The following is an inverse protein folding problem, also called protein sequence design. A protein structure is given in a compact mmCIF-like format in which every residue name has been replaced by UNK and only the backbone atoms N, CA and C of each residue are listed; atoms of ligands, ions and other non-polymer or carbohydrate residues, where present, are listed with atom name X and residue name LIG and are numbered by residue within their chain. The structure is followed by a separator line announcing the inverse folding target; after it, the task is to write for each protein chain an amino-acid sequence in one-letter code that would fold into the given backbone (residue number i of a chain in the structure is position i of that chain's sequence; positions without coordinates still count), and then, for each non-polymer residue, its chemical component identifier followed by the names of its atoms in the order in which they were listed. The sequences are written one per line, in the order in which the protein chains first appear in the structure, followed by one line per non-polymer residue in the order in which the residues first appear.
data_IF_550582658950
#
_entry.id   IF_550582658950
#
_cell.length_a   1.000
_cell.length_b   1.000
_cell.length_c   1.000
_cell.angle_alpha   90.00
_cell.angle_beta   90.00
_cell.angle_gamma   90.00
#
_symmetry.space_group_name_H-M   'P 1'
#
loop_
_entity.id
_entity.type
_entity.pdbx_description
1 polymer ?
#
# COMPACT_ATOMS: atom_id res chain seq x y z
N UNK A 1 -17.72 13.49 -3.57
CA UNK A 1 -16.64 13.70 -2.03
C UNK A 1 -17.27 14.32 -1.72
N UNK A 2 -17.00 13.89 -0.59
CA UNK A 2 -17.46 14.74 0.71
C UNK A 2 -16.68 15.66 1.33
N UNK A 3 -17.30 16.90 1.60
CA UNK A 3 -15.87 17.98 1.86
C UNK A 3 -16.26 18.61 3.13
N UNK A 4 -17.14 18.39 3.93
CA UNK A 4 -17.57 19.28 4.83
C UNK A 4 -19.04 18.28 5.98
N UNK A 5 -18.59 19.00 7.02
CA UNK A 5 -19.37 17.83 8.13
C UNK A 5 -20.66 19.02 8.72
N UNK A 6 -21.77 18.47 8.00
CA UNK A 6 -22.89 20.21 8.74
C UNK A 6 -23.00 19.78 10.62
N UNK A 7 -22.54 20.87 11.15
CA UNK A 7 -22.96 21.17 12.47
C UNK A 7 -24.33 21.81 13.01
N UNK A 8 -24.61 21.54 13.73
CA UNK A 8 -26.53 22.14 14.25
C UNK A 8 -26.00 22.25 15.43
N UNK A 9 -26.85 22.94 16.74
CA UNK A 9 -27.04 23.47 17.43
C UNK A 9 -26.11 22.79 19.02
N UNK A 10 -25.20 22.86 19.60
CA UNK A 10 -24.31 22.24 20.65
C UNK A 10 -23.54 21.42 19.55
N UNK A 11 -22.93 21.65 18.43
CA UNK A 11 -21.63 21.00 17.95
C UNK A 11 -22.23 19.37 17.23
N UNK A 12 -24.18 19.82 17.48
CA UNK A 12 -24.22 17.74 16.74
C UNK A 12 -24.59 17.54 15.10
N UNK A 13 -24.09 16.84 15.10
CA UNK A 13 -24.23 16.51 13.99
C UNK A 13 -25.36 16.32 13.06
N UNK A 14 -25.73 16.84 11.96
CA UNK A 14 -26.50 17.39 11.15
C UNK A 14 -26.36 16.28 9.77
N UNK A 15 -25.27 16.25 9.31
CA UNK A 15 -25.06 15.87 7.82
C UNK A 15 -23.69 15.94 7.45
N UNK A 16 -23.48 16.13 6.00
CA UNK A 16 -22.30 15.83 4.97
C UNK A 16 -22.50 16.62 4.40
N UNK A 17 -21.79 17.80 3.80
CA UNK A 17 -21.80 18.42 2.44
C UNK A 17 -20.87 17.88 1.54
N UNK A 18 -21.17 17.64 0.29
CA UNK A 18 -20.36 17.80 -0.98
C UNK A 18 -20.03 18.47 -1.51
N UNK A 19 -19.02 18.04 -2.54
CA UNK A 19 -17.87 19.17 -3.57
C UNK A 19 -18.67 19.92 -3.88
N UNK A 20 -20.13 19.22 -4.95
CA UNK A 20 -21.01 19.64 -5.44
C UNK A 20 -21.84 20.94 -5.04
N UNK A 21 -21.60 20.78 -3.84
CA UNK A 21 -22.73 21.93 -2.75
C UNK A 21 -23.66 21.25 -2.43
N UNK A 22 -23.77 20.18 -2.21
CA UNK A 22 -25.44 19.14 -1.73
C UNK A 22 -24.94 19.06 -0.35
N UNK A 23 -25.56 18.80 0.32
CA UNK A 23 -26.28 18.43 1.50
C UNK A 23 -26.91 17.43 1.99
N UNK A 24 -26.42 16.54 2.38
CA UNK A 24 -27.67 15.22 3.29
C UNK A 24 -27.29 14.88 4.24
N UNK A 25 -28.40 14.71 4.98
CA UNK A 25 -28.49 15.02 6.35
C UNK A 25 -28.95 13.43 7.14
N UNK A 26 -28.25 13.28 8.42
CA UNK A 26 -28.39 12.07 8.92
C UNK A 26 -27.51 12.97 10.34
N UNK A 27 -28.49 11.71 11.14
CA UNK A 27 -28.50 11.80 12.63
C UNK A 27 -26.34 11.71 13.13
N UNK A 28 -26.11 10.89 12.39
CA UNK A 28 -24.89 10.40 12.66
C UNK A 28 -24.04 10.10 11.45
N UNK A 29 -22.57 10.26 11.10
CA UNK A 29 -21.67 10.30 10.15
C UNK A 29 -20.70 9.06 10.86
N UNK A 30 -20.00 8.72 9.72
CA UNK A 30 -18.88 7.52 10.23
C UNK A 30 -17.93 8.04 8.87
N UNK A 31 -16.76 8.10 9.56
CA UNK A 31 -15.55 8.65 8.80
C UNK A 31 -14.53 7.14 8.04
N UNK A 32 -14.48 6.70 7.24
CA UNK A 32 -13.69 5.97 6.36
C UNK A 32 -12.81 6.08 5.12
N UNK A 33 -12.35 7.25 5.09
CA UNK A 33 -11.32 7.76 4.47
C UNK A 33 -10.32 7.03 3.60
N UNK A 34 -9.61 6.21 4.12
CA UNK A 34 -8.69 5.30 3.52
C UNK A 34 -7.39 6.53 3.82
N UNK A 35 -6.74 6.16 2.57
CA UNK A 35 -5.81 6.73 2.12
C UNK A 35 -6.30 7.92 1.28
N UNK A 36 -7.55 8.71 1.03
CA UNK A 36 -7.54 9.63 0.36
C UNK A 36 -7.85 11.05 0.75
N UNK A 37 -7.81 11.01 2.14
CA UNK A 37 -7.83 12.54 3.07
C UNK A 37 -6.19 13.01 2.31
N UNK A 38 -6.18 14.33 2.02
CA UNK A 38 -5.28 14.98 1.53
C UNK A 38 -4.14 13.81 1.11
N UNK A 39 -4.54 12.78 0.43
CA UNK A 39 -3.50 11.90 -0.55
C UNK A 39 -2.68 12.27 -1.32
N UNK A 40 -1.21 12.11 -1.06
CA UNK A 40 -0.12 12.33 -1.94
C UNK A 40 0.57 11.12 -2.47
N UNK A 41 0.65 10.71 -3.68
CA UNK A 41 1.51 9.30 -4.11
C UNK A 41 3.12 9.79 -4.52
N UNK A 42 4.34 9.10 -3.85
CA UNK A 42 5.23 9.58 -4.43
C UNK A 42 5.56 8.28 -4.82
N UNK A 43 6.85 8.24 -6.19
CA UNK A 43 7.26 7.90 -6.95
C UNK A 43 8.94 8.50 -7.52
N UNK A 44 9.92 7.79 -6.51
CA UNK A 44 10.95 8.18 -6.50
C UNK A 44 10.90 10.13 -6.34
N UNK A 45 11.41 10.69 -6.93
CA UNK A 45 11.65 12.00 -7.04
C UNK A 45 10.03 12.94 -7.40
N UNK A 46 9.27 12.19 -8.23
CA UNK A 46 7.90 12.56 -8.60
C UNK A 46 6.96 12.49 -7.74
N UNK A 47 6.08 13.73 -7.49
CA UNK A 47 4.87 13.32 -6.51
C UNK A 47 3.36 13.61 -7.26
N UNK A 48 2.74 13.14 -6.86
CA UNK A 48 1.01 14.02 -7.29
C UNK A 48 0.25 13.70 -6.15
N UNK A 49 -0.95 14.49 -6.32
CA UNK A 49 -2.26 14.27 -5.20
C UNK A 49 -3.37 13.11 -5.80
N UNK A 50 -3.28 12.32 -5.00
CA UNK A 50 -3.66 10.65 -5.01
C UNK A 50 -4.08 10.16 -4.06
N UNK A 51 -4.96 9.57 -3.75
CA UNK A 51 -5.77 8.80 -2.87
C UNK A 51 -5.16 7.31 -2.70
N UNK A 52 -5.29 6.90 -4.21
CA UNK A 52 -4.80 5.63 -4.69
C UNK A 52 -4.24 5.82 -6.06
N UNK A 53 -3.23 5.08 -6.62
CA UNK A 53 -2.68 5.17 -8.17
C UNK A 53 -4.23 4.72 -9.27
N UNK A 54 -4.10 6.23 -9.86
CA UNK A 54 -5.00 6.49 -10.74
C UNK A 54 -6.24 6.98 -10.26
N UNK A 55 -6.75 7.28 -8.79
CA UNK A 55 -7.77 7.87 -7.92
C UNK A 55 -7.10 9.06 -7.55
N UNK A 56 -7.94 9.95 -7.86
CA UNK A 56 -7.97 11.23 -7.39
C UNK A 56 -7.59 11.78 -5.16
N UNK A 57 -7.39 12.67 -4.86
CA UNK A 57 -7.36 12.44 -3.64
C UNK A 57 -8.46 13.37 -3.10
N UNK A 58 -8.82 13.01 -1.88
CA UNK A 58 -10.01 13.64 -0.95
C UNK A 58 -9.51 15.07 -0.68
N UNK A 59 -9.98 16.19 -1.27
CA UNK A 59 -9.70 17.78 -0.60
C UNK A 59 -10.68 18.34 0.57
N UNK A 60 -10.10 19.39 1.13
CA UNK A 60 -11.87 19.98 2.10
C UNK A 60 -11.98 19.35 3.33
N UNK A 61 -12.11 17.90 3.42
CA UNK A 61 -12.44 17.41 4.52
C UNK A 61 -11.08 17.70 5.77
N UNK A 62 -10.47 17.45 5.33
CA UNK A 62 -9.24 17.52 6.14
C UNK A 62 -9.06 19.02 7.32
N UNK A 63 -9.08 19.93 5.92
CA UNK A 63 -9.45 21.61 6.58
C UNK A 63 -10.44 21.57 7.41
N UNK A 64 -11.80 21.10 7.31
CA UNK A 64 -12.78 21.56 8.02
C UNK A 64 -12.56 20.43 9.12
N UNK A 65 -12.22 19.30 9.20
CA UNK A 65 -11.64 18.50 10.18
C UNK A 65 -11.19 19.38 11.10
N UNK A 66 -9.60 20.30 11.00
CA UNK A 66 -9.28 21.08 11.82
C UNK A 66 -9.96 22.14 12.38
N UNK A 67 -10.34 23.09 11.21
CA UNK A 67 -11.47 23.78 11.64
C UNK A 67 -12.50 23.86 13.00
N UNK A 68 -12.88 22.12 13.27
CA UNK A 68 -13.60 21.89 14.37
C UNK A 68 -12.64 21.50 15.72
N UNK A 69 -11.58 21.58 15.69
CA UNK A 69 -10.36 20.98 16.44
C UNK A 69 -9.83 20.04 16.15
N UNK A 70 -10.14 19.42 15.83
CA UNK A 70 -9.29 17.95 15.33
C UNK A 70 -7.73 18.19 15.08
N UNK A 71 -6.75 17.67 15.42
CA UNK A 71 -5.19 17.13 15.10
C UNK A 71 -5.37 16.16 13.93
N UNK A 72 -4.68 16.53 12.97
CA UNK A 72 -4.34 15.72 12.07
C UNK A 72 -2.61 15.67 11.57
N UNK A 73 -2.64 14.57 11.34
CA UNK A 73 -1.03 14.10 10.95
C UNK A 73 -0.92 12.94 9.85
N UNK A 74 0.16 13.24 9.32
CA UNK A 74 0.42 12.44 7.79
C UNK A 74 1.69 11.02 8.26
N UNK A 75 0.52 10.30 8.14
CA UNK A 75 1.21 8.94 7.97
C UNK A 75 1.66 8.36 6.68
N UNK A 76 2.83 7.67 6.22
CA UNK A 76 3.39 7.21 4.74
C UNK A 76 3.12 5.51 5.00
N UNK A 77 2.06 4.96 3.76
CA UNK A 77 2.80 3.57 3.39
C UNK A 77 2.64 3.80 2.08
N UNK A 78 3.21 2.53 1.57
CA UNK A 78 3.64 2.29 0.32
C UNK A 78 2.89 0.52 -0.11
N UNK A 79 3.55 0.79 -1.07
CA UNK A 79 2.95 -0.84 -2.27
C UNK A 79 4.32 -0.95 -2.83
N UNK A 80 4.36 -2.64 -3.01
CA UNK A 80 5.16 -2.91 -4.31
C UNK A 80 4.83 -2.60 -5.85
N UNK A 81 5.73 -2.66 -6.04
CA UNK A 81 5.38 -2.94 -7.69
C UNK A 81 4.22 -4.12 -8.06
N UNK A 82 3.53 -3.76 -9.28
CA UNK A 82 3.03 -5.16 -10.07
C UNK A 82 4.01 -5.80 -11.41
N UNK A 83 3.88 -6.63 -11.13
CA UNK A 83 4.68 -7.25 -12.53
C UNK A 83 4.12 -8.47 -13.18
N UNK A 84 4.51 -8.28 -14.78
CA UNK A 84 3.50 -9.36 -15.81
C UNK A 84 3.89 -10.80 -15.17
N UNK A 85 3.31 -11.56 -14.80
CA UNK A 85 3.68 -13.13 -14.57
C UNK A 85 4.51 -14.13 -15.19
N UNK A 86 4.08 -13.04 -16.99
CA UNK A 86 4.29 -14.60 -18.16
C UNK A 86 5.99 -13.51 -18.27
N UNK A 87 6.50 -12.82 -17.57
CA UNK A 87 7.41 -12.45 -17.96
C UNK A 87 8.49 -13.05 -16.37
N UNK A 88 8.07 -13.74 -16.19
CA UNK A 88 8.70 -14.38 -14.49
C UNK A 88 9.23 -15.76 -14.99
N UNK A 89 10.31 -15.98 -14.49
CA UNK A 89 10.58 -17.41 -14.50
C UNK A 89 10.68 -18.01 -13.30
N UNK A 90 9.46 -19.09 -13.15
CA UNK A 90 9.48 -19.62 -12.36
C UNK A 90 10.16 -21.40 -11.81
N UNK A 91 10.64 -21.79 -12.69
CA UNK A 91 11.50 -23.08 -12.74
C UNK A 91 12.27 -22.78 -11.72
N UNK A 92 12.82 -21.84 -11.02
CA UNK A 92 13.95 -21.72 -10.33
C UNK A 92 13.01 -21.39 -8.87
N UNK A 93 12.14 -21.25 -8.49
CA UNK A 93 11.40 -20.77 -7.57
C UNK A 93 10.62 -21.54 -6.81
N UNK A 94 10.65 -21.56 -5.26
CA UNK A 94 9.97 -22.58 -4.07
C UNK A 94 8.94 -21.98 -4.50
N UNK A 95 7.77 -23.30 -4.47
CA UNK A 95 6.38 -23.50 -4.51
C UNK A 95 5.81 -23.35 -3.13
N UNK A 96 4.86 -22.26 -2.66
CA UNK A 96 3.87 -22.12 -1.79
C UNK A 96 2.75 -22.29 -1.71
N UNK A 97 2.14 -23.52 -2.09
CA UNK A 97 0.48 -24.13 -1.75
C UNK A 97 0.15 -23.80 -0.35
N UNK A 98 -1.58 -23.38 -0.72
CA UNK A 98 -2.56 -23.26 0.29
C UNK A 98 -2.74 -24.84 1.81
N UNK A 99 -2.39 -25.04 2.15
CA UNK A 99 -3.17 -26.45 3.06
C UNK A 99 -4.21 -26.90 2.39
N UNK A 100 -3.68 -28.81 2.57
CA UNK A 100 -4.40 -29.63 2.14
C UNK A 100 -6.24 -29.46 2.62
N UNK A 101 -5.81 -28.81 3.63
CA UNK A 101 -7.81 -28.59 4.52
C UNK A 101 -7.58 -27.89 4.19
N UNK A 102 -8.86 -26.94 3.55
CA UNK A 102 -9.29 -25.70 3.55
C UNK A 102 -9.55 -24.87 5.00
N UNK A 103 -9.37 -24.06 5.31
CA UNK A 103 -9.31 -23.16 6.47
C UNK A 103 -10.93 -22.29 5.90
N UNK A 104 -11.57 -22.25 6.82
CA UNK A 104 -12.77 -20.72 6.51
C UNK A 104 -12.65 -20.01 7.23
N UNK A 105 -12.77 -18.65 7.21
CA UNK A 105 -12.76 -17.35 7.66
C UNK A 105 -14.18 -17.85 8.38
N UNK A 106 -15.12 -17.84 7.73
CA UNK A 106 -16.88 -18.19 8.20
C UNK A 106 -17.00 -18.92 8.89
N UNK A 107 -17.84 -18.62 10.23
CA UNK A 107 -18.45 -19.86 10.74
C UNK A 107 -19.97 -20.28 10.10
N UNK A 108 -19.95 -19.79 8.97
CA UNK A 108 -21.56 -20.29 8.38
C UNK A 108 -20.55 -20.84 7.40
N UNK A 109 -21.46 -22.66 7.25
CA UNK A 109 -21.31 -23.36 6.53
C UNK A 109 -21.58 -23.48 5.33
N UNK A 110 -23.18 -22.51 4.77
CA UNK A 110 -23.57 -22.34 3.75
C UNK A 110 -22.59 -21.99 2.62
N UNK A 111 -21.49 -20.84 3.05
CA UNK A 111 -20.62 -20.01 2.04
C UNK A 111 -19.47 -21.38 2.16
N UNK A 112 -19.21 -22.05 2.67
CA UNK A 112 -18.17 -22.87 2.34
C UNK A 112 -17.73 -23.47 1.42
N UNK A 113 -17.38 -22.67 0.01
CA UNK A 113 -17.44 -22.99 -1.41
C UNK A 113 -15.96 -23.36 -1.35
N UNK A 114 -15.49 -24.62 -2.18
CA UNK A 114 -13.86 -24.95 -2.35
C UNK A 114 -13.75 -24.13 -3.76
N UNK A 115 -12.39 -24.02 -3.63
CA UNK A 115 -11.81 -23.12 -4.94
C UNK A 115 -10.80 -23.83 -5.30
N UNK A 116 -10.17 -23.93 -6.49
CA UNK A 116 -8.91 -24.63 -6.82
C UNK A 116 -7.63 -23.48 -6.22
N UNK A 117 -6.93 -23.89 -5.34
CA UNK A 117 -5.94 -22.99 -4.47
C UNK A 117 -5.02 -22.42 -5.99
N UNK A 118 -4.57 -21.09 -5.38
CA UNK A 118 -3.42 -20.52 -6.46
C UNK A 118 -2.24 -20.98 -5.57
N UNK A 119 -0.99 -21.17 -6.37
CA UNK A 119 0.27 -21.42 -5.63
C UNK A 119 1.25 -19.88 -5.54
N UNK A 120 1.71 -19.30 -4.49
CA UNK A 120 2.34 -18.34 -4.47
C UNK A 120 3.91 -19.02 -4.56
N UNK A 121 4.79 -18.45 -4.53
CA UNK A 121 6.46 -18.19 -5.05
C UNK A 121 7.25 -17.73 -3.82
N UNK A 122 8.31 -18.06 -3.62
CA UNK A 122 9.12 -17.96 -2.84
C UNK A 122 10.45 -17.54 -3.25
N UNK A 123 10.94 -16.09 -3.23
CA UNK A 123 12.20 -15.95 -3.60
C UNK A 123 12.58 -15.25 -2.77
N UNK A 124 14.41 -14.63 -2.71
CA UNK A 124 15.26 -13.95 -2.10
C UNK A 124 16.22 -13.00 -2.97
N UNK A 125 16.08 -11.61 -2.28
CA UNK A 125 17.08 -10.95 -2.73
C UNK A 125 18.64 -11.37 -2.24
N UNK A 126 19.23 -10.55 -3.68
CA UNK A 126 21.19 -10.86 -3.50
C UNK A 126 21.43 -9.86 -3.21
N UNK A 127 22.85 -9.97 -2.99
CA UNK A 127 23.89 -9.31 -2.80
C UNK A 127 23.84 -7.72 -3.68
N UNK A 128 23.83 -7.99 -5.06
CA UNK A 128 23.96 -7.05 -6.42
C UNK A 128 22.38 -6.40 -5.96
N UNK A 129 21.02 -7.01 -5.30
CA UNK A 129 20.26 -6.20 -5.35
C UNK A 129 20.59 -5.34 -4.02
N UNK A 130 20.62 -5.75 -3.09
CA UNK A 130 21.28 -4.99 -1.93
C UNK A 130 21.92 -3.25 -2.27
N UNK A 131 22.92 -3.72 -3.27
CA UNK A 131 24.02 -2.87 -3.46
C UNK A 131 23.58 -1.47 -4.52
N UNK A 132 22.45 -2.22 -5.78
CA UNK A 132 21.44 -1.43 -6.49
C UNK A 132 20.76 -0.72 -5.54
N UNK A 133 19.88 -1.06 -4.47
CA UNK A 133 19.58 -0.51 -3.94
C UNK A 133 20.11 0.75 -2.63
N UNK A 134 21.52 0.23 -2.33
CA UNK A 134 21.90 1.38 -1.08
C UNK A 134 22.32 2.55 -1.94
N UNK A 135 23.17 2.08 -3.69
CA UNK A 135 23.63 3.59 -4.50
C UNK A 135 22.41 4.11 -4.80
N UNK A 136 21.43 3.78 -4.64
CA UNK A 136 20.00 4.55 -5.00
C UNK A 136 19.00 5.10 -4.31
N UNK A 137 19.71 5.06 -2.61
CA UNK A 137 19.04 5.22 -1.74
C UNK A 137 18.37 7.22 -1.70
N UNK A 138 19.18 8.01 -2.50
CA UNK A 138 19.37 9.14 -2.37
C UNK A 138 17.90 9.25 -3.65
N UNK A 139 17.91 8.48 -4.19
CA UNK A 139 16.42 8.53 -5.02
C UNK A 139 15.24 8.07 -4.52
N UNK A 140 14.94 7.87 -3.22
CA UNK A 140 13.78 7.54 -2.40
C UNK A 140 13.01 8.79 -1.40
N UNK A 141 12.24 9.09 -1.15
CA UNK A 141 11.33 10.67 -0.89
C UNK A 141 11.60 10.46 0.44
N UNK A 142 12.24 9.17 1.53
CA UNK A 142 12.88 9.33 2.64
C UNK A 142 14.05 9.67 2.57
N UNK A 143 15.30 8.78 1.61
CA UNK A 143 16.39 9.10 2.23
C UNK A 143 16.73 10.27 1.67
N UNK A 144 16.18 10.32 0.10
CA UNK A 144 16.79 12.17 -0.37
C UNK A 144 15.93 13.59 0.69
N UNK A 145 15.22 13.06 1.29
CA UNK A 145 14.91 14.20 2.12
C UNK A 145 13.83 15.10 1.13
N UNK A 146 12.76 14.47 0.83
CA UNK A 146 12.03 14.93 -0.07
C UNK A 146 10.17 15.07 1.18
N UNK A 147 10.40 13.77 1.68
CA UNK A 147 9.53 13.50 2.93
C UNK A 147 9.89 13.78 4.52
N UNK A 148 9.05 14.35 5.08
CA UNK A 148 9.49 14.57 6.32
C UNK A 148 8.14 13.67 6.56
N UNK A 149 7.60 12.47 6.48
CA UNK A 149 6.72 11.56 7.57
C UNK A 149 7.40 10.53 7.91
N UNK A 150 7.01 10.08 9.11
CA UNK A 150 7.41 8.65 9.86
C UNK A 150 6.47 7.71 9.36
N UNK A 151 6.93 7.03 8.49
CA UNK A 151 7.03 5.37 8.20
C UNK A 151 6.43 4.92 9.37
N UNK A 152 5.83 3.29 9.59
CA UNK A 152 5.26 2.49 10.02
C UNK A 152 6.90 2.29 11.32
N UNK A 153 6.90 2.20 12.18
CA UNK A 153 8.05 1.94 13.12
C UNK A 153 8.43 0.34 12.17
N UNK A 154 7.21 -0.81 12.44
CA UNK A 154 7.52 -1.84 12.37
C UNK A 154 7.55 -2.78 10.93
N UNK A 155 7.36 -1.72 10.13
CA UNK A 155 7.06 -2.50 8.76
C UNK A 155 7.76 -1.20 8.02
N UNK A 156 9.27 -1.38 8.08
CA UNK A 156 10.26 -0.61 7.18
C UNK A 156 10.12 -0.91 5.59
N UNK A 157 10.61 -0.55 4.68
CA UNK A 157 10.91 -0.40 3.58
C UNK A 157 11.45 -1.36 2.90
N UNK A 158 11.95 -1.46 2.04
CA UNK A 158 13.30 -2.65 1.64
C UNK A 158 14.67 -1.87 1.56
N UNK A 159 14.46 -0.75 1.48
CA UNK A 159 15.10 0.51 1.33
C UNK A 159 16.06 0.63 2.75
N UNK A 160 14.80 0.87 3.41
CA UNK A 160 15.36 0.82 5.44
C UNK A 160 15.43 -0.35 6.11
N UNK A 161 15.16 -1.16 5.29
CA UNK A 161 15.61 -2.69 5.97
C UNK A 161 16.83 -3.27 5.92
N UNK A 162 17.37 -2.80 4.57
CA UNK A 162 18.57 -2.73 4.16
C UNK A 162 19.54 -1.98 4.67
N UNK A 163 19.08 -0.72 5.04
CA UNK A 163 19.84 0.26 5.92
C UNK A 163 20.04 0.11 7.52
N UNK A 164 18.58 -0.76 7.63
CA UNK A 164 18.69 -1.02 9.55
C UNK A 164 19.06 -2.49 9.70
N UNK A 165 19.13 -3.39 8.73
CA UNK A 165 19.47 -4.34 9.35
C UNK A 165 20.61 -5.17 8.23
N UNK A 166 22.02 -4.26 8.26
CA UNK A 166 23.07 -4.24 6.93
C UNK A 166 23.96 -5.44 7.43
N UNK A 167 23.46 -6.37 8.36
CA UNK A 167 23.90 -7.87 8.57
C UNK A 167 23.44 -9.08 7.95
N UNK A 168 22.39 -8.78 7.64
CA UNK A 168 21.53 -9.87 6.56
C UNK A 168 21.57 -9.85 5.11
N UNK A 169 22.23 -10.51 5.00
CA UNK A 169 22.89 -11.10 3.21
C UNK A 169 21.59 -10.98 2.33
N UNK A 170 20.24 -11.66 2.84
CA UNK A 170 19.15 -11.57 1.89
C UNK A 170 17.70 -11.69 3.00
N UNK A 171 16.83 -10.86 1.89
CA UNK A 171 15.45 -10.77 2.64
C UNK A 171 14.56 -11.63 1.85
N UNK A 172 13.51 -12.60 2.03
CA UNK A 172 12.66 -12.78 1.49
C UNK A 172 11.91 -12.02 0.57
N UNK A 173 11.31 -13.10 -0.31
CA UNK A 173 10.13 -12.15 -1.38
C UNK A 173 8.95 -13.07 -1.72
N UNK A 174 7.73 -12.75 -1.31
CA UNK A 174 6.58 -13.50 -1.82
C UNK A 174 5.96 -13.40 -3.12
N UNK A 175 5.97 -13.84 -4.26
CA UNK A 175 5.51 -13.33 -5.59
C UNK A 175 3.82 -14.08 -5.52
N UNK A 176 3.01 -12.80 -5.48
CA UNK A 176 1.40 -13.05 -5.41
C UNK A 176 0.43 -12.79 -5.95
N UNK A 177 -0.45 -14.18 -6.80
CA UNK A 177 -1.40 -14.17 -8.04
C UNK A 177 -2.13 -13.02 -7.41
N UNK A 178 -2.50 -11.32 -7.89
CA UNK A 178 -3.47 -10.90 -7.65
C UNK A 178 -4.59 -11.19 -8.07
N UNK A 179 -5.27 -12.08 -9.25
CA UNK A 179 -6.35 -12.80 -9.47
C UNK A 179 -6.01 -14.00 -10.56
N UNK A 180 -7.14 -14.78 -10.96
CA UNK A 180 -7.01 -15.43 -11.72
C UNK A 180 -6.87 -15.82 -13.05
N UNK A 181 -7.53 -14.00 -13.46
CA UNK A 181 -7.63 -14.27 -14.94
C UNK A 181 -6.39 -13.09 -15.04
N UNK A 182 -5.63 -11.99 -14.51
CA UNK A 182 -5.11 -11.02 -14.79
C UNK A 182 -3.32 -11.54 -14.42
N UNK A 183 -2.63 -10.96 -15.26
CA UNK A 183 -1.15 -11.25 -15.21
C UNK A 183 -0.45 -10.96 -14.12
N UNK A 184 -1.41 -9.46 -13.27
CA UNK A 184 -0.52 -9.14 -12.54
C UNK A 184 0.02 -9.82 -11.00
N UNK A 185 1.17 -9.99 -10.59
CA UNK A 185 1.89 -10.39 -9.62
C UNK A 185 2.36 -9.29 -8.68
N UNK A 186 1.84 -9.77 -7.30
CA UNK A 186 2.27 -8.78 -5.88
C UNK A 186 3.83 -9.20 -5.98
N UNK A 187 4.52 -8.38 -6.01
CA UNK A 187 5.45 -8.46 -5.19
C UNK A 187 6.27 -8.64 -3.94
N UNK A 188 5.35 -9.03 -3.04
CA UNK A 188 5.18 -8.80 -1.62
C UNK A 188 6.72 -9.38 -1.21
N UNK A 189 7.46 -8.00 -0.54
CA UNK A 189 8.20 -8.68 0.76
C UNK A 189 7.52 -8.77 1.82
N UNK A 190 7.99 -9.42 2.84
CA UNK A 190 7.16 -9.15 4.07
C UNK A 190 7.55 -7.80 4.86
N UNK A 191 6.74 -7.14 4.60
CA UNK A 191 6.56 -5.45 4.80
C UNK A 191 7.59 -4.87 3.41
N UNK A 192 6.82 -4.16 2.19
CA UNK A 192 7.73 -3.27 1.62
C UNK A 192 6.36 -2.03 1.38
N UNK A 193 6.82 -0.96 1.28
CA UNK A 193 6.37 0.36 0.47
C UNK A 193 7.18 0.96 -0.41
N UNK A 194 7.40 0.14 -1.94
CA UNK A 194 8.18 1.08 -2.36
C UNK A 194 8.08 0.72 -3.95
N UNK A 195 8.69 2.38 -4.79
CA UNK A 195 8.27 2.12 -6.23
C UNK A 195 9.78 1.61 -7.20
N UNK A 196 9.41 0.98 -7.59
CA UNK A 196 9.65 0.30 -9.25
C UNK A 196 9.63 0.84 -10.45
N UNK A 197 10.74 1.97 -10.77
CA UNK A 197 10.66 2.04 -11.82
C UNK A 197 12.14 1.69 -12.80
N UNK A 198 13.22 0.69 -12.01
CA UNK A 198 13.95 0.49 -12.55
C UNK A 198 14.82 -1.10 -12.05
N UNK A 199 14.10 -1.80 -11.71
CA UNK A 199 14.16 -3.62 -11.55
C UNK A 199 14.06 -4.00 -12.39
N UNK A 200 15.02 -3.80 -13.86
CA UNK A 200 14.98 -4.92 -14.19
C UNK A 200 15.56 -6.63 -13.75
N UNK A 201 14.43 -7.03 -13.43
CA UNK A 201 15.53 -8.86 -12.71
C UNK A 201 16.42 -8.60 -13.62
N UNK A 202 17.45 -8.63 -12.98
CA UNK A 202 19.35 -8.86 -13.99
C UNK A 202 18.99 -10.85 -13.37
N UNK A 203 18.71 -11.50 -14.92
CA UNK A 203 19.61 -12.76 -14.73
C UNK A 203 20.94 -12.49 -15.10
N UNK A 204 21.40 -13.27 -13.75
CA UNK A 204 22.72 -13.90 -13.55
C UNK A 204 22.24 -15.32 -13.84
N UNK A 205 22.91 -16.17 -15.21
CA UNK A 205 23.12 -17.49 -15.19
C UNK A 205 24.50 -18.28 -13.92
#
# INVERSE_FOLDING_TARGET
MVTDILLGKNDNVEGVRTFFGMNFYSPSVILTTGTFMSGKIWVGRTSMPAGRAGESASLGLTENLQRLGFETDRLKTGTPARVDCRTVDFSGLEPQRGDEEVGWFSFDLDVHIEREQMCCYLTRTTKSTHQLIKDNLHETPTYGGWVEAKGPRYCPSIEDKIVRFQDKESHQIFLEPEGRDVPELYVQVPEICQVFNRLTIADDT
#
